data_IF_977557344026
#
_entry.id   IF_977557344026
#
_cell.length_a   1.000
_cell.length_b   1.000
_cell.length_c   1.000
_cell.angle_alpha   90.00
_cell.angle_beta   90.00
_cell.angle_gamma   90.00
#
_symmetry.space_group_name_H-M   'P 1'
#
loop_
_entity.id
_entity.type
_entity.pdbx_description
1 polymer ?
#
# COMPACT_ATOMS: atom_id res chain seq x y z
N UNK A 1 -3.06 -3.18 10.28
CA UNK A 1 -2.81 -3.73 11.72
C UNK A 1 -1.36 -4.04 12.02
N UNK A 2 -0.55 -4.13 13.29
CA UNK A 2 0.42 -4.59 13.70
C UNK A 2 0.19 -5.33 15.25
N UNK A 3 1.24 -6.19 15.06
CA UNK A 3 1.09 -7.43 16.19
C UNK A 3 2.15 -6.93 17.38
N UNK A 4 3.15 -5.98 16.81
CA UNK A 4 4.33 -5.99 17.80
C UNK A 4 4.10 -5.60 19.08
N UNK A 5 4.97 -4.50 19.57
CA UNK A 5 5.11 -3.25 20.67
C UNK A 5 4.07 -2.19 20.13
N UNK A 6 2.56 -2.09 21.31
CA UNK A 6 1.36 -1.41 20.99
C UNK A 6 0.90 -2.12 19.60
N UNK A 7 -0.08 -3.28 19.97
CA UNK A 7 -0.75 -3.83 18.78
C UNK A 7 -2.00 -2.90 18.35
N UNK A 8 -2.23 -2.84 16.95
CA UNK A 8 -3.29 -1.99 16.61
C UNK A 8 -4.04 -3.21 15.92
N UNK A 9 -5.56 -2.37 15.71
CA UNK A 9 -6.25 -3.46 14.39
C UNK A 9 -5.60 -3.09 13.02
N UNK A 10 -6.33 -4.38 12.40
CA UNK A 10 -6.56 -3.57 10.50
C UNK A 10 -7.65 -2.98 10.62
N UNK A 11 -7.82 -1.75 9.58
CA UNK A 11 -8.92 -0.91 9.43
C UNK A 11 -9.43 -1.50 7.85
N UNK A 12 -10.89 -1.56 7.56
CA UNK A 12 -10.92 -1.93 6.18
C UNK A 12 -10.20 -0.95 5.95
N UNK A 13 -9.88 -1.69 4.07
CA UNK A 13 -8.98 -0.23 3.22
C UNK A 13 -10.12 -0.19 2.10
N UNK A 14 -11.00 -1.06 1.50
CA UNK A 14 -12.17 -0.47 0.31
C UNK A 14 -13.26 -1.71 1.00
N UNK A 15 -14.33 -1.19 -0.30
CA UNK A 15 -15.22 -2.18 0.10
C UNK A 15 -14.71 -3.60 -1.15
N UNK A 16 -15.99 -3.89 -1.15
CA UNK A 16 -15.54 -5.28 -2.07
C UNK A 16 -14.85 -5.48 -3.41
N UNK A 17 -14.39 -6.25 -3.76
CA UNK A 17 -13.60 -6.46 -5.37
C UNK A 17 -13.12 -7.73 -6.02
N UNK A 18 -13.48 -7.59 -7.14
CA UNK A 18 -12.83 -8.55 -7.73
C UNK A 18 -11.79 -9.14 -7.48
N UNK A 19 -11.14 -10.53 -7.72
CA UNK A 19 -9.67 -11.16 -7.34
C UNK A 19 -8.84 -10.17 -8.22
N UNK A 20 -8.96 -10.02 -9.61
CA UNK A 20 -7.97 -9.57 -10.52
C UNK A 20 -7.70 -7.54 -10.24
N UNK A 21 -9.09 -7.11 -9.82
CA UNK A 21 -9.09 -5.60 -9.03
C UNK A 21 -7.92 -5.81 -7.90
N UNK A 22 -8.45 -7.01 -6.75
CA UNK A 22 -7.51 -7.02 -5.94
C UNK A 22 -5.56 -7.00 -5.77
N UNK A 23 -5.55 -7.83 -6.72
CA UNK A 23 -3.94 -8.04 -7.02
C UNK A 23 -3.27 -6.83 -7.51
N UNK A 24 -4.07 -6.03 -8.32
CA UNK A 24 -3.27 -4.54 -9.40
C UNK A 24 -3.77 -3.56 -7.89
N UNK A 25 -4.99 -3.93 -6.35
CA UNK A 25 -4.94 -2.52 -5.82
C UNK A 25 -3.61 -2.77 -4.67
N UNK A 26 -3.12 -4.31 -4.51
CA UNK A 26 -2.10 -4.84 -3.57
C UNK A 26 -0.47 -3.91 -4.24
N UNK A 27 -0.75 -4.07 -5.84
CA UNK A 27 0.62 -3.46 -6.25
C UNK A 27 0.71 -1.99 -6.03
N UNK A 28 -0.29 -1.46 -6.41
CA UNK A 28 -0.53 0.02 -5.91
C UNK A 28 0.05 0.39 -4.70
N UNK A 29 -1.02 -0.20 -3.71
CA UNK A 29 -0.49 -0.22 -2.17
C UNK A 29 0.97 -0.15 -2.05
N UNK A 30 1.75 -1.35 -2.48
CA UNK A 30 3.60 -1.53 -2.57
C UNK A 30 3.86 -0.53 -3.17
N UNK A 31 3.61 0.07 -4.14
CA UNK A 31 3.76 1.16 -5.10
C UNK A 31 4.42 2.43 -4.17
N UNK A 32 2.53 2.66 -3.02
CA UNK A 32 2.78 4.12 -2.22
C UNK A 32 3.91 3.70 -1.21
N UNK A 33 3.43 2.73 -0.97
CA UNK A 33 4.49 2.35 0.13
C UNK A 33 5.67 2.79 -0.08
N UNK A 34 6.29 1.98 -1.01
CA UNK A 34 7.47 1.94 -1.15
C UNK A 34 7.91 3.57 -1.77
N UNK A 35 7.03 4.36 -2.32
CA UNK A 35 7.20 5.70 -2.68
C UNK A 35 7.07 7.14 -2.00
N UNK A 36 6.22 6.73 -0.54
CA UNK A 36 6.15 7.51 0.11
C UNK A 36 6.81 6.94 2.20
N UNK A 37 7.26 5.81 1.98
CA UNK A 37 7.74 5.17 3.11
C UNK A 37 9.45 5.48 3.52
N UNK A 38 9.16 5.84 4.54
CA UNK A 38 11.04 6.05 5.32
C UNK A 38 11.94 5.16 5.04
N UNK A 39 12.86 4.67 5.44
CA UNK A 39 13.88 4.18 5.76
C UNK A 39 13.33 3.51 6.90
N UNK A 40 12.99 2.01 7.33
CA UNK A 40 12.97 1.22 8.87
C UNK A 40 11.52 1.67 9.57
N UNK A 41 10.63 2.27 8.44
CA UNK A 41 8.76 2.62 8.79
C UNK A 41 8.47 1.69 8.31
N UNK A 42 7.43 1.18 9.01
CA UNK A 42 6.32 -0.20 8.91
C UNK A 42 5.70 0.59 8.13
N UNK A 43 4.79 -0.34 7.27
CA UNK A 43 3.40 0.05 6.51
C UNK A 43 2.66 0.87 7.38
N UNK A 44 2.50 0.05 8.66
CA UNK A 44 1.18 0.71 9.79
C UNK A 44 1.54 2.23 10.00
N UNK A 45 2.94 1.95 10.08
CA UNK A 45 2.90 3.63 10.96
C UNK A 45 2.98 4.59 9.84
N UNK A 46 3.88 4.08 8.35
CA UNK A 46 2.98 5.16 7.38
C UNK A 46 1.92 5.44 7.24
N UNK A 47 1.13 4.82 7.50
CA UNK A 47 -0.72 5.02 7.16
C UNK A 47 -0.59 6.25 8.49
N UNK A 48 -0.61 5.69 9.89
CA UNK A 48 -0.40 6.61 10.87
C UNK A 48 -0.05 8.10 10.68
N UNK A 49 0.73 8.01 10.21
CA UNK A 49 1.51 9.45 9.80
C UNK A 49 0.75 10.16 8.61
N UNK A 50 0.71 9.29 7.62
CA UNK A 50 0.28 10.55 6.42
C UNK A 50 -1.49 10.15 6.30
N UNK A 51 -2.25 9.43 7.40
CA UNK A 51 -3.77 8.97 7.68
C UNK A 51 -4.05 8.14 6.56
N UNK A 52 -5.20 7.15 7.39
CA UNK A 52 -5.64 6.12 5.42
C UNK A 52 -6.42 6.57 4.72
N UNK A 53 -7.14 8.20 4.92
CA UNK A 53 -7.43 8.70 3.66
C UNK A 53 -6.86 8.93 3.02
N UNK A 54 -5.36 9.24 3.70
CA UNK A 54 -4.77 9.93 2.49
C UNK A 54 -4.03 8.76 1.46
N UNK A 55 -3.50 8.16 2.44
CA UNK A 55 -3.29 6.29 2.04
C UNK A 55 -3.83 6.11 0.37
N UNK A 56 -5.37 6.46 0.90
CA UNK A 56 -6.03 5.65 -0.13
C UNK A 56 -6.07 6.68 -1.41
N UNK A 57 -5.65 7.86 -1.17
CA UNK A 57 -6.16 8.34 -2.49
C UNK A 57 -4.74 8.53 -3.22
N UNK A 58 -3.61 8.35 -2.83
CA UNK A 58 -2.76 8.14 -3.07
C UNK A 58 -2.69 6.56 -3.86
N UNK A 59 -3.13 5.80 -3.43
CA UNK A 59 -3.47 4.25 -4.00
C UNK A 59 -4.08 4.64 -4.98
N UNK A 60 -5.62 5.44 -5.24
CA UNK A 60 -6.74 5.25 -6.18
C UNK A 60 -5.70 6.25 -7.30
N UNK A 61 -5.09 7.29 -7.01
CA UNK A 61 -4.24 8.57 -7.86
C UNK A 61 -3.20 7.49 -8.71
N UNK A 62 -2.76 6.45 -8.15
CA UNK A 62 -1.41 5.76 -8.55
C UNK A 62 -1.74 4.89 -10.36
N UNK A 63 -1.51 5.69 -11.01
CA UNK A 63 -1.35 5.18 -12.18
C UNK A 63 -0.50 3.69 -12.60
N UNK A 64 -0.66 2.65 -13.07
CA UNK A 64 0.19 1.49 -13.45
C UNK A 64 0.78 1.74 -14.88
N UNK A 65 2.24 1.53 -15.21
CA UNK A 65 2.18 1.72 -16.73
C UNK A 65 2.27 -0.06 -17.10
N UNK A 66 1.43 0.24 -17.66
CA UNK A 66 0.99 -1.43 -18.01
C UNK A 66 1.91 -2.31 -18.93
N UNK A 67 2.63 -2.22 -18.62
CA UNK A 67 3.86 -2.85 -19.50
C UNK A 67 5.08 -3.19 -18.17
N UNK A 68 4.62 -2.74 -17.31
CA UNK A 68 5.91 -4.23 -16.39
C UNK A 68 4.62 -4.29 -14.94
N UNK A 69 4.38 -5.25 -15.36
CA UNK A 69 3.04 -6.06 -14.25
C UNK A 69 4.31 -6.86 -13.52
N UNK A 70 4.53 -7.19 -12.17
CA UNK A 70 5.59 -7.78 -11.49
C UNK A 70 6.74 -6.56 -10.81
N UNK A 71 6.31 -5.84 -9.55
CA UNK A 71 7.58 -4.88 -8.98
C UNK A 71 9.13 -5.12 -9.83
N UNK A 72 9.31 -4.27 -10.41
CA UNK A 72 11.36 -4.26 -10.49
C UNK A 72 11.99 -4.61 -9.61
N UNK A 73 11.60 -4.90 -8.58
CA UNK A 73 12.23 -5.18 -7.44
C UNK A 73 13.41 -6.23 -7.25
N UNK A 74 13.33 -6.93 -8.19
CA UNK A 74 14.81 -8.28 -8.96
C UNK A 74 15.78 -7.83 -9.35
N UNK A 75 15.36 -6.50 -10.11
CA UNK A 75 16.67 -6.04 -11.02
C UNK A 75 17.21 -5.27 -10.58
N UNK A 76 18.04 -5.08 -9.32
CA UNK A 76 19.60 -4.38 -9.44
C UNK A 76 20.57 -4.86 -8.52
#
# INVERSE_FOLDING_TARGET
GKMGRHPRFGECFGDFSTVLDLLYQVEKILAVYYRHGKKDERMGDLVQRISLENFRQYVSEWEMDKGLSCLPIIAR
#
